data_IF_125067056621
#
_entry.id   IF_125067056621
#
_cell.length_a   1.000
_cell.length_b   1.000
_cell.length_c   1.000
_cell.angle_alpha   90.00
_cell.angle_beta   90.00
_cell.angle_gamma   90.00
#
_symmetry.space_group_name_H-M   'P 1'
#
loop_
_entity.id
_entity.type
_entity.pdbx_description
1 polymer ?
#
# COMPACT_ATOMS: atom_id res chain seq x y z
N UNK A 1 -15.20 5.10 16.72
CA UNK A 1 -14.53 6.15 16.48
C UNK A 1 -13.30 5.82 17.83
N UNK A 2 -12.07 6.19 17.15
CA UNK A 2 -10.62 5.55 18.21
C UNK A 2 -10.71 7.29 18.66
N UNK A 3 -10.82 7.95 19.73
CA UNK A 3 -10.69 9.44 20.46
C UNK A 3 -9.37 9.65 20.69
N UNK A 4 -8.54 8.56 21.14
CA UNK A 4 -7.16 8.26 21.44
C UNK A 4 -6.69 8.46 19.98
N UNK A 5 -6.67 8.35 18.70
CA UNK A 5 -6.33 7.72 17.49
C UNK A 5 -4.84 8.52 16.99
N UNK A 6 -5.00 10.16 17.40
CA UNK A 6 -4.68 11.22 16.92
C UNK A 6 -3.28 11.56 17.91
N UNK A 7 -3.90 11.31 18.96
CA UNK A 7 -2.66 11.63 20.32
C UNK A 7 -2.00 10.29 20.03
N UNK A 8 -2.00 9.01 19.78
CA UNK A 8 -0.73 8.15 19.66
C UNK A 8 -0.47 7.92 17.90
N UNK A 9 -0.72 8.81 17.30
CA UNK A 9 -0.24 8.97 16.06
C UNK A 9 0.46 10.41 16.00
N UNK A 10 0.63 10.48 17.06
CA UNK A 10 1.46 11.70 17.78
C UNK A 10 3.08 11.95 15.94
N UNK A 11 3.31 13.29 15.32
CA UNK A 11 4.23 12.59 14.55
C UNK A 11 5.64 13.32 15.54
N UNK A 12 5.67 13.19 17.08
CA UNK A 12 6.43 13.37 17.98
C UNK A 12 7.43 12.21 17.69
N UNK A 13 6.75 10.76 17.62
CA UNK A 13 7.48 9.68 17.31
C UNK A 13 7.78 9.38 15.94
N UNK A 14 9.00 10.38 15.37
CA UNK A 14 9.39 9.54 14.44
C UNK A 14 9.99 8.21 14.84
N UNK A 15 10.01 7.28 13.93
CA UNK A 15 10.56 5.62 13.74
C UNK A 15 11.98 6.33 13.15
N UNK A 16 12.56 7.25 13.98
CA UNK A 16 14.02 7.73 13.49
C UNK A 16 14.72 6.79 13.21
N UNK A 17 15.18 5.95 13.85
CA UNK A 17 16.30 4.74 13.24
C UNK A 17 16.44 3.87 14.69
N UNK A 18 15.87 3.51 15.66
CA UNK A 18 15.53 2.63 16.37
C UNK A 18 14.28 1.92 17.16
N UNK A 19 13.84 1.37 18.11
CA UNK A 19 12.91 1.11 18.67
C UNK A 19 12.98 2.04 19.83
N UNK A 20 11.87 3.06 20.24
CA UNK A 20 12.35 3.83 21.63
C UNK A 20 13.10 2.81 22.19
N UNK A 21 14.00 3.07 22.91
CA UNK A 21 14.55 2.28 24.16
C UNK A 21 14.31 1.96 25.39
N UNK A 22 13.32 2.91 25.77
CA UNK A 22 12.45 3.02 27.04
C UNK A 22 11.19 2.21 26.54
N UNK A 23 10.74 1.68 25.34
CA UNK A 23 9.98 0.57 25.08
C UNK A 23 10.58 -0.74 25.58
N UNK A 24 9.24 -1.48 26.17
CA UNK A 24 9.31 -3.00 26.64
C UNK A 24 9.43 -3.44 24.73
N UNK A 25 10.43 -3.48 24.39
CA UNK A 25 9.50 -4.94 23.56
C UNK A 25 9.84 -6.06 23.47
N UNK A 26 8.78 -6.77 23.51
CA UNK A 26 8.74 -8.24 23.58
C UNK A 26 8.95 -9.32 22.34
N UNK A 27 10.39 -10.44 22.20
CA UNK A 27 9.99 -11.23 21.33
C UNK A 27 8.57 -11.76 20.85
N UNK A 28 8.30 -12.08 19.75
CA UNK A 28 6.83 -12.39 19.40
C UNK A 28 7.91 -13.76 18.45
N UNK A 29 8.45 -14.67 18.27
CA UNK A 29 8.36 -15.67 17.33
C UNK A 29 7.19 -16.43 16.95
N UNK A 30 6.30 -16.42 17.87
CA UNK A 30 4.90 -17.07 16.98
C UNK A 30 3.95 -16.26 15.80
N UNK A 31 4.58 -14.46 15.16
CA UNK A 31 4.04 -13.55 14.29
C UNK A 31 4.83 -13.88 13.46
N UNK A 32 4.39 -15.48 12.64
CA UNK A 32 4.50 -16.07 11.71
C UNK A 32 4.92 -15.42 10.30
N UNK A 33 5.82 -14.66 9.70
CA UNK A 33 5.63 -14.08 8.24
C UNK A 33 4.74 -14.21 7.07
N UNK A 34 3.58 -13.53 6.48
CA UNK A 34 2.53 -14.79 5.56
C UNK A 34 1.47 -15.16 6.12
N UNK A 35 0.99 -15.29 7.15
CA UNK A 35 0.14 -15.82 8.21
C UNK A 35 -0.41 -14.81 9.03
N UNK A 36 -1.91 -14.53 9.12
CA UNK A 36 -2.68 -13.71 9.53
C UNK A 36 -3.01 -14.06 11.30
N UNK A 37 -2.67 -12.88 11.88
CA UNK A 37 -2.47 -13.02 13.35
C UNK A 37 -4.02 -12.09 14.22
N UNK A 38 -4.32 -12.96 15.07
CA UNK A 38 -5.59 -12.35 15.82
C UNK A 38 -5.08 -11.25 17.14
N UNK A 39 -5.65 -10.11 17.10
CA UNK A 39 -5.23 -9.58 18.15
C UNK A 39 -7.19 -9.02 19.01
N UNK A 40 -6.99 -9.61 20.68
CA UNK A 40 -8.28 -9.61 21.07
C UNK A 40 -8.40 -8.70 21.59
N UNK A 41 -7.33 -7.35 21.70
CA UNK A 41 -7.42 -6.27 22.44
C UNK A 41 -8.18 -5.31 21.76
N UNK A 42 -9.55 -5.19 22.09
CA UNK A 42 -9.96 -4.03 21.05
C UNK A 42 -9.84 -3.04 21.88
N UNK A 43 -10.18 -1.76 21.34
CA UNK A 43 -9.78 -0.23 21.06
C UNK A 43 -7.91 -0.12 21.56
N UNK A 44 -7.74 -0.77 20.66
CA UNK A 44 -5.84 -0.92 21.04
C UNK A 44 -5.21 -0.23 19.94
N UNK A 45 -3.88 -0.10 20.70
CA UNK A 45 -2.92 0.49 19.26
C UNK A 45 -1.68 -0.73 19.34
N UNK A 46 -1.05 -1.47 18.72
CA UNK A 46 0.15 -2.41 18.84
C UNK A 46 0.72 -1.35 17.60
N UNK A 47 2.47 -1.26 17.56
CA UNK A 47 3.63 -1.77 16.97
C UNK A 47 4.41 -3.13 17.34
N UNK A 48 4.87 -3.27 16.10
CA UNK A 48 5.31 -4.11 15.74
C UNK A 48 6.76 -3.22 14.86
N UNK A 49 8.03 -4.35 15.17
CA UNK A 49 8.99 -3.98 15.01
C UNK A 49 10.19 -5.48 14.18
N UNK A 50 10.75 -5.01 13.15
CA UNK A 50 11.16 -6.01 12.58
C UNK A 50 12.63 -5.62 11.91
N UNK A 51 13.41 -6.10 11.90
CA UNK A 51 14.53 -6.25 11.30
C UNK A 51 14.75 -6.61 9.82
N UNK A 52 14.97 -6.21 8.56
CA UNK A 52 15.08 -6.95 7.04
C UNK A 52 16.18 -6.31 6.47
N UNK A 53 17.20 -7.31 6.14
CA UNK A 53 18.58 -7.58 5.86
C UNK A 53 18.82 -8.04 4.31
N UNK A 54 19.67 -7.08 3.82
CA UNK A 54 19.68 -6.83 2.20
C UNK A 54 21.38 -7.09 1.99
N UNK A 55 21.73 -8.16 1.22
CA UNK A 55 23.07 -8.13 1.01
C UNK A 55 23.58 -7.58 0.02
N UNK A 56 23.08 -6.84 -0.89
CA UNK A 56 22.83 -5.76 -2.10
C UNK A 56 21.63 -5.09 -1.87
N UNK A 57 21.59 -4.05 -2.92
CA UNK A 57 20.33 -3.36 -3.33
C UNK A 57 19.12 -4.23 -4.00
N UNK A 58 18.32 -4.36 -3.27
CA UNK A 58 17.20 -5.19 -3.77
C UNK A 58 15.74 -5.06 -3.23
N UNK A 59 15.11 -4.95 -4.68
CA UNK A 59 13.41 -4.47 -4.92
C UNK A 59 13.31 -5.65 -4.02
N UNK A 60 12.22 -5.02 -3.01
CA UNK A 60 11.73 -6.00 -2.38
C UNK A 60 9.63 -5.40 -2.16
N UNK A 61 9.26 -6.15 -2.07
CA UNK A 61 7.86 -5.75 -1.96
C UNK A 61 7.17 -6.71 -0.83
N UNK A 62 6.78 -5.54 -0.30
CA UNK A 62 6.37 -6.02 1.47
C UNK A 62 4.44 -5.63 1.67
N UNK A 63 3.94 -6.80 2.05
CA UNK A 63 2.59 -6.91 2.27
C UNK A 63 1.72 -6.82 3.32
N UNK A 64 1.13 -5.75 3.87
CA UNK A 64 0.16 -5.55 4.92
C UNK A 64 -1.42 -5.52 4.78
N UNK A 65 -2.06 -6.16 6.25
CA UNK A 65 -3.50 -6.27 6.34
C UNK A 65 -3.43 -5.52 7.85
N UNK A 66 -4.64 -5.71 8.27
CA UNK A 66 -5.05 -5.25 9.25
C UNK A 66 -6.40 -5.12 9.49
N UNK A 67 -7.07 -5.16 10.61
CA UNK A 67 -8.98 -4.82 11.21
C UNK A 67 -8.63 -3.99 12.31
N UNK A 68 -8.55 -2.47 12.71
CA UNK A 68 -8.92 -1.26 11.06
C UNK A 68 -7.42 -1.09 10.29
N UNK A 69 -7.19 -0.56 11.13
CA UNK A 69 -5.94 0.52 10.22
C UNK A 69 -4.21 0.07 10.25
N UNK A 70 -3.64 -0.06 9.65
CA UNK A 70 -1.88 -0.27 9.52
C UNK A 70 -1.57 1.01 8.69
N UNK A 71 -0.42 1.28 9.72
CA UNK A 71 0.95 1.93 8.97
C UNK A 71 1.86 1.49 9.14
N UNK A 72 3.00 1.55 8.20
CA UNK A 72 4.32 1.13 7.98
C UNK A 72 5.74 2.15 7.99
N UNK A 73 6.26 2.10 8.30
CA UNK A 73 7.42 3.06 8.04
C UNK A 73 8.97 1.94 7.77
N UNK A 74 9.50 2.31 6.66
CA UNK A 74 11.01 1.24 6.87
C UNK A 74 12.16 2.09 7.35
N UNK A 75 13.08 2.90 7.90
CA UNK A 75 13.84 3.95 8.40
C UNK A 75 13.56 4.74 8.66
N UNK A 76 12.04 5.40 9.87
CA UNK A 76 11.80 6.14 9.51
C UNK A 76 10.55 6.49 8.97
N UNK A 77 10.74 6.47 7.04
CA UNK A 77 9.96 6.62 6.16
C UNK A 77 8.61 6.07 6.03
N UNK A 78 7.32 7.00 6.03
CA UNK A 78 6.10 6.06 5.92
C UNK A 78 6.16 5.21 4.26
N UNK A 79 6.00 4.21 4.12
CA UNK A 79 6.08 3.41 3.13
C UNK A 79 4.57 2.61 2.79
N UNK A 80 3.70 2.64 3.64
CA UNK A 80 2.79 2.13 3.03
C UNK A 80 1.22 2.51 4.33
N UNK A 81 0.12 3.02 4.28
CA UNK A 81 -1.02 3.26 5.07
C UNK A 81 -2.37 2.64 4.54
N UNK A 82 -2.95 2.46 5.55
CA UNK A 82 -4.73 2.06 4.86
C UNK A 82 -5.52 2.04 6.28
N UNK A 83 -5.99 3.02 5.86
CA UNK A 83 -7.11 3.60 6.85
C UNK A 83 -9.03 3.04 6.90
N UNK A 84 -8.99 2.16 7.11
CA UNK A 84 -10.52 1.78 6.71
C UNK A 84 -10.42 0.46 7.61
N UNK A 85 -11.67 0.40 8.11
CA UNK A 85 -12.35 -0.70 8.66
C UNK A 85 -12.45 -1.40 8.26
N UNK A 86 -12.10 -3.30 8.73
CA UNK A 86 -12.63 -4.35 8.04
C UNK A 86 -11.96 -5.15 8.30
N UNK A 87 -12.27 -6.65 8.32
CA UNK A 87 -11.00 -7.90 8.48
C UNK A 87 -9.98 -7.77 7.92
N UNK A 88 -9.16 -8.17 7.91
CA UNK A 88 -7.78 -8.10 8.25
C UNK A 88 -7.68 -9.44 6.94
N UNK A 89 -6.95 -9.11 6.03
CA UNK A 89 -6.70 -9.66 4.65
C UNK A 89 -5.52 -9.55 3.77
N UNK A 90 -4.34 -10.61 3.45
CA UNK A 90 -3.20 -10.03 2.62
C UNK A 90 -3.54 -9.17 1.76
N UNK A 91 -2.35 -8.34 0.92
CA UNK A 91 -2.19 -7.05 0.21
C UNK A 91 -3.73 -6.12 0.18
N UNK A 92 -3.77 -5.44 1.64
CA UNK A 92 -4.55 -4.61 2.14
C UNK A 92 -3.70 -3.37 1.83
N UNK A 93 -2.43 -3.32 2.04
CA UNK A 93 -1.80 -2.19 1.54
C UNK A 93 0.15 -3.29 1.26
N UNK A 94 0.41 -2.66 0.03
CA UNK A 94 1.60 -2.68 -0.66
C UNK A 94 2.44 -1.84 -0.56
N UNK A 95 3.58 -2.44 0.02
CA UNK A 95 5.27 -1.52 -0.44
C UNK A 95 6.11 -1.63 -1.38
N UNK A 96 6.56 -1.35 -2.43
CA UNK A 96 7.27 -1.39 -3.53
C UNK A 96 8.75 -0.38 -3.06
N UNK A 97 9.55 -1.60 -2.20
CA UNK A 97 10.77 -0.41 -1.79
C UNK A 97 11.83 -0.70 -2.08
N UNK A 98 13.02 0.06 -2.49
CA UNK A 98 14.31 -1.18 -2.78
C UNK A 98 14.87 -0.83 -1.79
N UNK A 99 15.73 -1.56 -0.88
CA UNK A 99 16.24 -1.92 0.35
C UNK A 99 17.96 -2.05 -0.49
N UNK A 100 18.45 -0.87 0.16
CA UNK A 100 19.91 -0.60 -0.20
C UNK A 100 20.80 -1.96 1.05
N UNK A 101 22.27 -2.09 0.56
CA UNK A 101 23.10 -3.36 1.07
C UNK A 101 22.62 -2.61 2.32
N UNK A 102 22.37 -3.89 4.01
CA UNK A 102 22.73 -3.03 5.27
C UNK A 102 21.40 -3.48 5.61
N UNK A 103 20.88 -3.42 7.05
CA UNK A 103 20.13 -3.59 7.76
C UNK A 103 19.24 -2.54 7.45
N UNK A 104 17.81 -2.55 7.48
CA UNK A 104 16.42 -1.88 7.82
C UNK A 104 15.33 -2.32 8.65
N UNK A 105 14.98 -1.09 9.50
CA UNK A 105 14.18 -0.86 10.46
C UNK A 105 12.97 -1.02 9.85
N UNK A 106 11.99 -1.87 9.65
CA UNK A 106 10.31 -2.04 9.22
C UNK A 106 9.42 -1.80 10.97
N UNK A 107 9.27 -0.48 10.93
CA UNK A 107 8.17 -0.95 12.53
C UNK A 107 6.61 -0.26 11.77
N UNK A 108 5.69 -0.98 12.13
CA UNK A 108 4.20 -1.47 11.67
C UNK A 108 3.28 -1.15 12.96
N UNK A 109 2.64 -0.23 12.31
CA UNK A 109 1.83 0.00 13.81
C UNK A 109 0.11 -0.40 13.16
N UNK A 110 -0.48 -0.95 14.16
CA UNK A 110 -1.69 -1.53 13.96
C UNK A 110 -2.98 -1.11 15.09
N UNK A 111 -3.99 -0.62 14.37
CA UNK A 111 -4.81 -0.02 15.17
C UNK A 111 -6.02 -0.66 15.11
N UNK A 112 -6.16 -1.41 16.16
CA UNK A 112 -7.53 -2.24 16.36
C UNK A 112 -8.94 -1.45 17.12
N UNK A 113 -10.20 -1.53 16.66
CA UNK A 113 -11.09 -0.88 16.97
C UNK A 113 -11.76 -1.45 17.87
N UNK A 114 -13.11 -1.34 17.90
CA UNK A 114 -14.29 -2.67 19.05
C UNK A 114 -14.20 -3.51 18.65
N UNK A 115 -14.08 -4.68 19.58
CA UNK A 115 -13.75 -5.87 18.72
C UNK A 115 -12.18 -6.86 18.60
N UNK A 116 -12.72 -8.22 17.77
CA UNK A 116 -11.81 -8.43 17.47
C UNK A 116 -10.97 -8.31 16.37
N UNK A 117 -9.61 -7.76 16.31
CA UNK A 117 -9.32 -7.34 15.03
C UNK A 117 -7.93 -8.42 14.59
N UNK A 118 -6.99 -8.07 13.60
CA UNK A 118 -6.21 -8.82 13.64
C UNK A 118 -5.20 -8.25 11.92
N UNK A 119 -4.04 -8.77 12.36
CA UNK A 119 -2.80 -8.31 11.28
C UNK A 119 -2.13 -9.51 10.25
N UNK A 120 -1.44 -8.59 9.67
CA UNK A 120 -0.93 -9.65 8.12
C UNK A 120 0.18 -8.54 8.03
N UNK A 121 1.60 -9.44 8.00
CA UNK A 121 2.72 -9.15 7.13
C UNK A 121 3.15 -10.27 6.48
N UNK A 122 3.83 -9.56 5.28
CA UNK A 122 4.53 -10.59 4.34
C UNK A 122 5.77 -9.72 3.68
N UNK A 123 7.27 -10.28 4.00
CA UNK A 123 7.66 -10.10 2.46
C UNK A 123 7.49 -11.03 1.42
N UNK A 124 6.58 -10.63 0.57
CA UNK A 124 5.73 -10.90 -0.77
C UNK A 124 7.31 -11.68 -1.79
N UNK A 125 7.66 -10.26 -2.05
CA UNK A 125 9.37 -10.54 -2.81
C UNK A 125 10.55 -10.06 -2.33
N UNK A 126 11.34 -10.80 -2.41
CA UNK A 126 13.06 -9.87 -2.02
C UNK A 126 13.78 -10.20 -3.85
N UNK A 127 13.99 -9.31 -4.09
CA UNK A 127 14.76 -9.36 -5.63
C UNK A 127 13.91 -9.43 -6.46
N UNK A 128 14.83 -9.56 -7.88
CA UNK A 128 14.66 -9.35 -9.18
C UNK A 128 13.23 -10.61 -9.29
N UNK A 129 11.86 -11.27 -9.86
CA UNK A 129 11.28 -12.10 -10.25
C UNK A 129 12.11 -13.02 -11.40
N UNK A 130 12.16 -14.36 -11.34
CA UNK A 130 13.12 -14.92 -12.00
C UNK A 130 12.78 -14.37 -14.03
N UNK A 131 11.28 -14.46 -14.23
CA UNK A 131 11.41 -13.41 -16.04
C UNK A 131 11.75 -12.17 -15.87
N UNK A 132 11.49 -11.43 -14.84
CA UNK A 132 12.27 -9.99 -14.86
C UNK A 132 13.57 -9.94 -14.93
N UNK A 133 14.03 -11.00 -14.42
CA UNK A 133 16.24 -11.09 -14.51
C UNK A 133 15.79 -11.66 -16.02
N UNK A 134 16.03 -12.82 -16.60
CA UNK A 134 16.16 -12.66 -17.72
C UNK A 134 15.78 -12.14 -18.71
N UNK A 135 14.52 -10.98 -18.65
CA UNK A 135 14.53 -9.93 -19.41
C UNK A 135 15.43 -9.11 -19.30
N UNK A 136 16.03 -8.37 -18.06
CA UNK A 136 17.03 -7.74 -17.48
C UNK A 136 18.56 -8.50 -18.68
N UNK A 137 18.97 -9.29 -18.13
CA UNK A 137 19.34 -9.74 -19.04
C UNK A 137 19.93 -9.97 -20.39
N UNK A 138 18.90 -9.92 -21.22
CA UNK A 138 18.63 -10.20 -22.48
C UNK A 138 18.80 -8.55 -22.69
N UNK A 139 20.10 -8.35 -23.86
CA UNK A 139 20.25 -7.36 -24.73
C UNK A 139 19.43 -6.25 -25.14
N UNK A 140 19.37 -4.95 -25.26
CA UNK A 140 18.41 -4.15 -24.97
C UNK A 140 17.58 -4.58 -26.50
N UNK A 141 18.70 -4.41 -27.97
CA UNK A 141 18.61 -4.87 -29.33
C UNK A 141 17.41 -6.27 -29.37
N UNK A 142 17.92 -7.02 -28.45
CA UNK A 142 17.30 -8.10 -29.03
C UNK A 142 15.84 -8.46 -27.43
N UNK A 143 15.35 -7.75 -27.34
CA UNK A 143 14.18 -7.87 -26.50
C UNK A 143 12.67 -7.03 -27.35
N UNK A 144 12.15 -8.00 -27.29
CA UNK A 144 10.84 -8.11 -27.68
C UNK A 144 9.83 -6.55 -26.89
N UNK A 145 9.07 -5.77 -27.71
CA UNK A 145 8.29 -4.43 -27.40
C UNK A 145 8.23 -5.55 -25.98
N UNK A 146 7.03 -6.27 -25.88
CA UNK A 146 6.16 -7.29 -24.75
C UNK A 146 7.36 -7.07 -23.75
N UNK A 147 8.55 -7.65 -24.00
CA UNK A 147 9.37 -7.65 -22.69
C UNK A 147 10.19 -6.26 -22.23
N UNK A 148 10.17 -5.61 -23.36
CA UNK A 148 10.35 -4.21 -22.98
C UNK A 148 9.81 -3.59 -22.00
N UNK A 149 7.90 -3.48 -22.48
CA UNK A 149 6.90 -3.08 -21.66
C UNK A 149 7.08 -3.81 -20.35
N UNK A 150 6.84 -4.60 -20.35
CA UNK A 150 7.08 -5.48 -18.87
C UNK A 150 7.84 -5.27 -18.35
N UNK A 151 9.06 -4.96 -18.25
CA UNK A 151 10.51 -4.91 -17.60
C UNK A 151 10.10 -2.89 -16.91
N UNK A 152 9.48 -2.26 -18.22
CA UNK A 152 9.52 -1.15 -17.81
C UNK A 152 8.19 -0.58 -16.74
N UNK A 153 7.13 -1.93 -17.19
CA UNK A 153 5.43 -1.64 -15.41
C UNK A 153 6.60 -2.08 -14.37
N UNK A 154 7.43 -3.23 -14.66
CA UNK A 154 7.98 -3.79 -13.04
C UNK A 154 9.00 -2.52 -12.54
N UNK A 155 9.67 -1.92 -13.28
CA UNK A 155 10.53 -0.85 -12.95
C UNK A 155 9.61 0.33 -12.01
N UNK A 156 8.78 0.80 -12.84
CA UNK A 156 8.08 1.76 -12.15
C UNK A 156 7.51 1.56 -11.10
N UNK A 157 7.31 0.42 -10.30
CA UNK A 157 7.11 0.17 -9.27
C UNK A 157 7.61 0.34 -8.03
N UNK A 158 8.90 0.11 -8.39
CA UNK A 158 10.09 1.22 -7.57
C UNK A 158 10.54 2.40 -7.81
N UNK A 159 9.97 3.00 -8.58
CA UNK A 159 10.48 4.48 -8.87
C UNK A 159 9.52 5.08 -8.50
N UNK A 160 10.41 6.12 -7.27
CA UNK A 160 9.83 7.03 -6.36
C UNK A 160 9.14 8.30 -7.28
N UNK A 161 9.14 8.81 -8.06
CA UNK A 161 8.57 9.74 -8.78
C UNK A 161 7.20 9.25 -9.78
N UNK A 162 7.66 8.00 -10.16
CA UNK A 162 6.38 7.11 -10.85
C UNK A 162 4.97 7.19 -9.36
N UNK A 163 5.94 6.36 -8.63
CA UNK A 163 4.78 6.12 -7.06
C UNK A 163 3.84 7.53 -6.64
N UNK A 164 5.07 8.58 -6.56
CA UNK A 164 4.27 9.90 -6.43
C UNK A 164 3.44 10.54 -7.27
N UNK A 165 3.56 10.46 -8.79
CA UNK A 165 2.60 10.85 -9.41
C UNK A 165 1.08 10.11 -9.98
N UNK A 166 1.82 8.74 -9.64
CA UNK A 166 0.13 7.59 -9.68
C UNK A 166 -0.03 8.05 -8.31
N UNK A 167 -0.14 8.37 -7.21
CA UNK A 167 -0.92 8.83 -6.30
C UNK A 167 -1.47 9.89 -6.14
N UNK A 168 -0.62 11.15 -6.70
CA UNK A 168 -1.34 12.21 -7.26
C UNK A 168 -2.39 12.02 -7.90
N UNK A 169 -2.53 11.23 -9.42
CA UNK A 169 -3.28 11.23 -10.31
C UNK A 169 -4.58 10.56 -9.80
N UNK A 170 -4.13 9.42 -8.83
CA UNK A 170 -5.69 8.80 -8.16
C UNK A 170 -6.23 9.63 -7.31
N UNK A 171 -5.66 10.40 -6.67
CA UNK A 171 -6.39 11.33 -5.80
C UNK A 171 -7.04 11.97 -6.46
N UNK A 172 -6.15 12.30 -7.34
CA UNK A 172 -7.43 13.45 -8.42
C UNK A 172 -8.49 12.83 -9.26
N UNK A 173 -8.69 11.71 -9.05
CA UNK A 173 -9.88 11.24 -9.86
C UNK A 173 -10.69 10.43 -8.91
N UNK A 174 -10.34 10.59 -7.55
CA UNK A 174 -11.36 10.53 -6.22
C UNK A 174 -11.80 11.71 -6.27
N UNK A 175 -11.95 12.99 -6.58
CA UNK A 175 -12.03 13.94 -6.39
C UNK A 175 -12.40 14.69 -7.61
N UNK A 176 -12.98 13.85 -8.86
CA UNK A 176 -13.99 14.06 -9.85
C UNK A 176 -15.15 14.39 -9.87
N UNK A 177 -15.92 15.26 -10.29
CA UNK A 177 -17.38 15.46 -9.24
C UNK A 177 -17.97 14.56 -10.27
N UNK A 178 -18.72 13.38 -9.84
CA UNK A 178 -19.87 12.50 -10.55
C UNK A 178 -20.39 13.45 -11.75
N UNK A 179 -19.87 12.88 -13.03
CA UNK A 179 -20.64 13.21 -14.30
C UNK A 179 -22.39 13.10 -14.31
N UNK A 180 -22.61 14.21 -13.73
CA UNK A 180 -24.44 14.31 -13.71
C UNK A 180 -24.33 13.82 -15.22
N UNK A 181 -25.42 12.81 -15.68
CA UNK A 181 -25.89 12.88 -16.95
C UNK A 181 -27.10 13.58 -16.90
N UNK A 182 -26.83 14.76 -17.81
CA UNK A 182 -27.63 15.79 -17.34
C UNK A 182 -28.92 15.23 -18.88
N UNK A 183 -29.85 15.32 -18.52
CA UNK A 183 -31.11 14.81 -19.38
C UNK A 183 -31.67 15.97 -19.62
N UNK A 184 -31.22 16.16 -20.80
CA UNK A 184 -31.36 17.62 -21.64
C UNK A 184 -32.99 17.09 -22.49
N UNK A 185 -34.16 17.94 -21.93
CA UNK A 185 -35.37 17.90 -22.70
C UNK A 185 -35.37 18.68 -24.00
N UNK A 186 -35.01 18.06 -25.30
CA UNK A 186 -35.60 19.01 -26.06
C UNK A 186 -37.02 18.88 -26.63
N UNK A 187 -37.70 20.54 -26.57
CA UNK A 187 -38.72 20.60 -26.96
C UNK A 187 -38.67 20.72 -28.54
N UNK A 188 -39.43 19.85 -29.50
CA UNK A 188 -39.43 20.29 -30.95
C UNK A 188 -40.26 20.20 -31.12
N UNK A 189 -40.86 21.67 -31.64
CA UNK A 189 -42.16 21.67 -32.28
C UNK A 189 -43.12 21.12 -33.64
N UNK A 190 -43.86 20.32 -33.10
CA UNK A 190 -44.97 19.29 -33.55
C UNK A 190 -44.25 19.42 -35.16
N UNK A 191 -43.25 18.65 -35.90
CA UNK A 191 -43.43 17.70 -37.01
C UNK A 191 -44.13 16.01 -36.47
N UNK A 192 -44.99 15.81 -37.02
CA UNK A 192 -45.66 14.16 -37.14
C UNK A 192 -44.61 13.76 -37.87
N UNK A 193 -44.26 12.76 -36.95
CA UNK A 193 -42.98 11.47 -36.88
C UNK A 193 -41.62 11.59 -36.49
N UNK A 194 -41.87 12.88 -35.62
CA UNK A 194 -40.50 13.32 -34.62
C UNK A 194 -40.17 11.84 -33.36
N UNK A 195 -39.42 10.82 -33.19
CA UNK A 195 -39.72 10.53 -31.73
C UNK A 195 -38.80 11.39 -30.95
N UNK A 196 -39.25 11.81 -29.87
CA UNK A 196 -38.02 12.51 -28.97
C UNK A 196 -37.11 11.35 -28.44
N UNK A 197 -35.94 11.28 -28.92
CA UNK A 197 -34.80 10.51 -28.26
C UNK A 197 -34.00 11.02 -26.92
N UNK A 198 -33.72 10.32 -26.22
CA UNK A 198 -32.47 11.02 -24.86
C UNK A 198 -31.09 10.50 -25.67
N UNK A 199 -30.86 11.53 -25.35
CA UNK A 199 -28.89 11.33 -26.01
C UNK A 199 -28.71 11.38 -24.71
N UNK A 200 -27.50 10.50 -24.54
CA UNK A 200 -26.61 10.09 -23.60
C UNK A 200 -25.55 10.57 -24.15
#
# INVERSE_FOLDING_TARGET
YIAGHNSVFSPEWTPGSKPDPDATWRPRPELANGTSHRISQSNSVFFFHRTITAESATPTVLSFGADDTVKAWLNGKLIAERIVAGAVNPDQALAHVTLPEGEHHLLVKVVNGPGIGGFYFKVKQQGLPEEIQRIAKTPVAGRSPQQAEKLLKWSRLFDPQWQRLSAEIASHLTQMPDNPKKTVFVSTEGRKGFRPGVYN
#
